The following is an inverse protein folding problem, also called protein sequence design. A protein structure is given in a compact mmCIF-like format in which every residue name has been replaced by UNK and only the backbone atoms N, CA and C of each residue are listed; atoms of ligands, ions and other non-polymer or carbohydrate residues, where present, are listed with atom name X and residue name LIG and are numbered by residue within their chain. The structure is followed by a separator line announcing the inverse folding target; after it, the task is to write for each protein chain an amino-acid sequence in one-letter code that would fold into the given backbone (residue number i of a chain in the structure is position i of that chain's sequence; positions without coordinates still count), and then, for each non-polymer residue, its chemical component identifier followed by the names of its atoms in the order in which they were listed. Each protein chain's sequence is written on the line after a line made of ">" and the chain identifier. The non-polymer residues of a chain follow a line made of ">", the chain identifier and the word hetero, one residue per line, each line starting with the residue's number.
data_IF_673612342555
#
_entry.id   IF_673612342555
#
_cell.length_a   1.000
_cell.length_b   1.000
_cell.length_c   1.000
_cell.angle_alpha   90.00
_cell.angle_beta   90.00
_cell.angle_gamma   90.00
#
_symmetry.space_group_name_H-M   'P 1'
#
loop_
_entity.id
_entity.type
_entity.pdbx_description
1 polymer ?
#
# COMPACT_ATOMS: atom_id res chain seq x y z
N UNK A 1 -15.27 -18.61 -43.30
CA UNK A 1 -13.97 -18.80 -43.75
C UNK A 1 -13.29 -17.18 -42.81
N UNK A 2 -14.52 -16.08 -42.87
CA UNK A 2 -14.57 -15.31 -42.11
C UNK A 2 -14.50 -15.28 -40.61
N UNK A 3 -15.24 -16.00 -40.39
CA UNK A 3 -15.58 -16.99 -38.94
C UNK A 3 -13.95 -17.65 -38.21
N UNK A 4 -13.41 -18.09 -39.11
CA UNK A 4 -12.39 -18.65 -38.61
C UNK A 4 -11.35 -17.68 -38.40
N UNK A 5 -10.87 -16.93 -39.53
CA UNK A 5 -9.91 -15.48 -39.07
C UNK A 5 -10.42 -15.21 -37.99
N UNK A 6 -11.61 -14.33 -37.74
CA UNK A 6 -12.46 -13.90 -36.80
C UNK A 6 -11.76 -14.48 -34.99
N UNK A 7 -12.02 -15.85 -35.23
CA UNK A 7 -11.46 -16.65 -34.13
C UNK A 7 -10.07 -16.52 -33.98
N UNK A 8 -9.28 -16.87 -34.74
CA UNK A 8 -7.69 -16.51 -35.00
C UNK A 8 -7.38 -15.23 -34.24
N UNK A 9 -8.25 -14.19 -34.55
CA UNK A 9 -7.71 -12.82 -34.18
C UNK A 9 -7.94 -13.09 -32.20
N UNK A 10 -8.97 -13.38 -32.50
CA UNK A 10 -9.83 -13.65 -31.22
C UNK A 10 -9.09 -14.13 -30.11
N UNK A 11 -8.31 -15.75 -30.50
CA UNK A 11 -7.70 -16.16 -29.49
C UNK A 11 -6.10 -15.22 -29.34
N UNK A 12 -5.57 -14.64 -30.71
CA UNK A 12 -4.25 -14.41 -30.08
C UNK A 12 -4.23 -13.05 -29.23
N UNK A 13 -5.34 -12.08 -29.30
CA UNK A 13 -5.72 -11.32 -28.69
C UNK A 13 -5.63 -11.51 -26.91
N UNK A 14 -6.87 -12.95 -27.04
CA UNK A 14 -6.49 -13.04 -25.37
C UNK A 14 -5.34 -13.62 -24.87
N UNK A 15 -4.68 -14.25 -25.54
CA UNK A 15 -3.21 -14.71 -25.57
C UNK A 15 -2.14 -13.62 -25.09
N UNK A 16 -2.35 -12.85 -25.85
CA UNK A 16 -1.51 -11.76 -25.41
C UNK A 16 -1.91 -10.25 -24.15
N UNK A 17 -3.11 -10.36 -24.43
CA UNK A 17 -4.02 -10.10 -22.97
C UNK A 17 -3.46 -10.56 -21.40
N UNK A 18 -3.26 -12.37 -21.85
CA UNK A 18 -2.90 -13.19 -20.23
C UNK A 18 -1.71 -12.62 -20.15
N UNK A 19 -0.76 -12.68 -21.00
CA UNK A 19 0.57 -12.34 -21.07
C UNK A 19 1.23 -11.24 -20.65
N UNK A 20 -0.15 -10.18 -20.79
CA UNK A 20 0.43 -8.59 -20.12
C UNK A 20 -0.39 -9.07 -18.62
N UNK A 21 -1.31 -9.27 -18.61
CA UNK A 21 -1.46 -9.71 -16.68
C UNK A 21 -0.47 -10.59 -16.16
N UNK A 22 -0.06 -11.72 -16.86
CA UNK A 22 0.99 -12.17 -15.74
C UNK A 22 2.02 -11.29 -15.63
N UNK A 23 2.63 -10.49 -16.91
CA UNK A 23 3.91 -10.00 -16.42
C UNK A 23 4.09 -8.66 -15.21
N UNK A 24 2.11 -8.11 -15.55
CA UNK A 24 1.62 -7.18 -13.89
C UNK A 24 1.77 -7.51 -12.97
N UNK A 25 1.47 -8.97 -12.71
CA UNK A 25 1.53 -9.18 -11.67
C UNK A 25 3.20 -9.97 -11.04
N UNK A 26 4.08 -10.44 -12.14
CA UNK A 26 4.91 -10.41 -11.57
C UNK A 26 5.89 -9.03 -11.07
N UNK A 27 5.73 -7.95 -12.05
CA UNK A 27 6.17 -6.64 -11.39
C UNK A 27 5.67 -6.64 -9.84
N UNK A 28 4.38 -6.77 -10.13
CA UNK A 28 4.07 -6.56 -8.60
C UNK A 28 3.85 -7.19 -6.93
N UNK A 29 4.68 -8.40 -8.05
CA UNK A 29 5.18 -9.36 -7.18
C UNK A 29 6.61 -9.26 -6.51
N UNK A 30 7.07 -8.91 -7.24
CA UNK A 30 9.09 -8.11 -7.21
C UNK A 30 8.65 -7.03 -6.37
N UNK A 31 7.59 -6.48 -6.43
CA UNK A 31 7.79 -4.66 -5.71
C UNK A 31 7.48 -4.81 -4.33
N UNK A 32 6.46 -5.68 -4.19
CA UNK A 32 5.97 -6.09 -2.43
C UNK A 32 7.20 -6.96 -1.79
N UNK A 33 8.02 -7.66 -2.71
CA UNK A 33 8.90 -8.65 -2.10
C UNK A 33 10.53 -7.82 -1.67
N UNK A 34 10.55 -6.82 -2.46
CA UNK A 34 11.60 -5.71 -1.75
C UNK A 34 11.09 -4.71 -1.09
N UNK A 35 9.90 -4.22 -1.08
CA UNK A 35 9.61 -2.81 -0.55
C UNK A 35 8.36 -3.07 0.37
N UNK A 36 7.76 -3.89 0.34
CA UNK A 36 6.36 -4.76 1.23
C UNK A 36 6.79 -4.82 2.18
N UNK A 37 5.90 -4.51 3.40
CA UNK A 37 5.67 -5.38 4.86
C UNK A 37 4.98 -6.70 5.14
N UNK A 38 5.15 -7.46 5.63
CA UNK A 38 4.51 -8.52 6.06
C UNK A 38 3.74 -8.11 7.12
N UNK A 39 3.93 -7.20 8.35
CA UNK A 39 3.16 -7.15 9.55
C UNK A 39 3.44 -6.17 9.96
N UNK A 40 2.47 -5.45 10.82
CA UNK A 40 2.56 -3.89 11.18
C UNK A 40 3.77 -3.69 12.19
N UNK A 41 4.88 -4.56 13.11
CA UNK A 41 5.78 -4.72 13.48
C UNK A 41 6.88 -4.13 12.73
N UNK A 42 6.93 -4.91 11.31
CA UNK A 42 7.80 -4.68 10.73
C UNK A 42 7.72 -3.23 10.35
N UNK A 43 6.38 -2.44 9.97
CA UNK A 43 6.19 -1.39 10.02
C UNK A 43 6.70 0.00 10.71
N UNK A 44 6.22 -1.10 11.78
CA UNK A 44 6.73 0.45 13.03
C UNK A 44 8.32 0.28 13.35
N UNK A 45 9.12 -1.03 12.91
CA UNK A 45 10.06 -1.14 13.09
C UNK A 45 11.30 0.19 12.29
N UNK A 46 10.59 0.14 10.90
CA UNK A 46 11.14 0.91 9.81
C UNK A 46 10.92 2.50 10.07
N UNK A 47 9.73 2.63 10.51
CA UNK A 47 9.45 4.09 11.12
C UNK A 47 10.14 4.38 12.10
N UNK A 48 10.32 3.92 12.95
CA UNK A 48 11.81 3.98 14.30
C UNK A 48 12.90 4.20 13.61
N UNK A 49 13.42 3.87 12.47
CA UNK A 49 14.79 4.03 11.89
C UNK A 49 15.28 5.47 11.72
N UNK A 50 14.11 6.47 11.44
CA UNK A 50 13.63 7.45 10.96
C UNK A 50 12.83 7.54 9.51
N UNK A 51 12.98 6.05 8.81
CA UNK A 51 12.13 6.45 7.75
C UNK A 51 10.82 6.85 7.53
N UNK A 52 10.02 7.65 6.28
CA UNK A 52 8.71 8.02 5.87
C UNK A 52 7.92 7.12 5.49
N UNK A 53 6.87 7.25 5.56
CA UNK A 53 5.73 6.26 4.99
C UNK A 53 4.89 6.97 4.34
N UNK A 54 3.91 6.67 2.83
CA UNK A 54 3.83 7.49 2.10
C UNK A 54 2.49 6.37 1.69
N UNK A 55 1.13 6.62 2.26
CA UNK A 55 0.00 5.47 1.69
C UNK A 55 -0.76 6.62 1.11
N UNK A 56 -1.21 6.74 0.15
CA UNK A 56 -1.98 7.79 -0.37
C UNK A 56 -1.65 9.10 0.00
N UNK A 57 -2.48 10.03 0.56
CA UNK A 57 -2.35 11.33 1.39
C UNK A 57 -2.15 11.51 2.51
N UNK A 58 -1.66 10.34 3.21
CA UNK A 58 -1.61 9.55 4.34
C UNK A 58 0.08 9.89 4.69
N UNK A 59 0.99 10.27 5.41
CA UNK A 59 2.67 10.51 5.52
C UNK A 59 3.01 9.85 7.24
N UNK A 60 3.42 8.82 7.13
CA UNK A 60 3.46 8.27 8.79
C UNK A 60 5.39 8.39 8.57
N UNK A 61 5.35 8.77 9.98
CA UNK A 61 7.06 8.71 10.64
C UNK A 61 7.11 8.91 11.86
N UNK A 62 8.44 8.79 12.58
CA UNK A 62 8.18 8.30 13.95
C UNK A 62 9.26 9.58 14.68
N UNK A 63 8.31 10.22 15.55
CA UNK A 63 8.88 11.32 16.45
C UNK A 63 9.61 11.15 17.61
N UNK A 64 10.79 11.10 17.98
CA UNK A 64 11.84 10.60 18.76
C UNK A 64 11.58 11.52 19.85
N UNK A 65 11.35 12.65 20.32
CA UNK A 65 11.20 13.42 21.30
C UNK A 65 9.96 13.20 21.79
N UNK A 66 9.00 12.97 21.12
CA UNK A 66 7.85 12.15 21.95
C UNK A 66 7.46 10.73 22.07
N UNK A 67 8.74 9.58 21.47
CA UNK A 67 8.44 8.31 21.18
C UNK A 67 7.35 8.07 20.59
N UNK A 68 6.56 8.77 19.51
CA UNK A 68 5.12 8.17 19.10
C UNK A 68 5.35 8.49 17.63
N UNK A 69 4.56 7.67 16.97
CA UNK A 69 4.19 7.79 15.61
C UNK A 69 3.57 8.92 15.20
N UNK A 70 3.77 9.91 14.23
CA UNK A 70 3.32 10.79 13.28
C UNK A 70 2.75 10.73 12.22
N UNK A 71 1.13 10.77 12.21
CA UNK A 71 0.25 10.72 11.38
C UNK A 71 0.12 12.00 10.68
N UNK A 72 0.81 12.44 9.37
CA UNK A 72 0.28 13.93 8.54
C UNK A 72 -0.84 13.35 7.34
N UNK A 73 -2.28 14.04 8.14
CA UNK A 73 -2.88 13.63 6.74
C UNK A 73 -4.10 14.76 6.90
N UNK A 74 -4.91 14.54 5.81
CA UNK A 74 -5.99 15.35 5.42
C UNK A 74 -7.44 15.26 6.30
N UNK A 75 -7.68 16.36 6.62
CA UNK A 75 -8.76 16.15 7.37
C UNK A 75 -9.90 16.83 7.14
N UNK A 76 -11.66 16.63 6.49
CA UNK A 76 -12.65 17.61 6.21
C UNK A 76 -13.26 17.28 7.37
N UNK A 77 -14.38 18.84 7.25
CA UNK A 77 -15.93 19.02 8.40
C UNK A 77 -17.03 18.37 7.43
N UNK A 78 -16.54 17.55 6.36
CA UNK A 78 -18.21 17.05 5.55
C UNK A 78 -18.15 17.93 4.43
N UNK A 79 -17.48 19.38 4.37
CA UNK A 79 -18.01 20.33 3.43
C UNK A 79 -16.92 19.84 2.50
N UNK A 80 -16.83 19.63 1.05
CA UNK A 80 -16.20 19.43 0.26
C UNK A 80 -14.98 20.89 -0.03
N UNK A 81 -15.66 21.86 0.15
CA UNK A 81 -14.48 23.13 0.15
C UNK A 81 -13.71 23.13 1.55
N UNK A 82 -13.65 22.79 2.67
CA UNK A 82 -13.78 22.96 3.61
C UNK A 82 -12.58 21.77 4.13
N UNK A 83 -11.30 21.39 4.16
CA UNK A 83 -10.69 20.60 4.56
C UNK A 83 -9.25 21.54 4.85
N UNK A 84 -8.00 20.52 5.72
CA UNK A 84 -6.97 21.29 6.64
C UNK A 84 -5.93 19.65 6.57
N UNK A 85 -5.06 20.15 6.88
CA UNK A 85 -4.16 19.21 7.16
C UNK A 85 -3.40 18.80 8.77
N UNK A 86 -3.44 17.80 9.23
CA UNK A 86 -3.25 17.99 11.02
C UNK A 86 -2.17 16.53 10.73
N UNK A 87 -1.83 16.48 12.10
CA UNK A 87 -0.33 15.39 12.90
C UNK A 87 -1.39 15.13 13.97
N UNK A 88 -1.57 13.92 13.77
CA UNK A 88 -1.87 12.96 14.76
C UNK A 88 -1.04 11.93 15.31
N UNK A 89 -0.89 11.43 16.75
CA UNK A 89 0.21 11.38 17.08
C UNK A 89 -0.23 9.67 18.14
N UNK A 90 0.36 8.55 18.10
CA UNK A 90 -0.15 7.75 18.18
C UNK A 90 1.02 6.96 19.35
N UNK A 91 1.34 6.16 20.72
CA UNK A 91 1.91 5.42 20.92
C UNK A 91 1.96 4.20 19.92
N UNK A 92 3.12 3.33 19.75
CA UNK A 92 3.59 2.24 19.65
C UNK A 92 2.20 1.37 19.36
N UNK A 93 2.01 1.06 20.74
CA UNK A 93 0.62 -0.22 21.03
C UNK A 93 -0.85 0.74 20.73
N UNK A 94 -0.82 1.69 20.28
CA UNK A 94 -2.25 2.83 19.75
C UNK A 94 -1.87 2.36 18.42
N UNK A 95 -0.72 2.66 17.75
CA UNK A 95 -0.74 2.21 15.74
C UNK A 95 -0.81 0.56 16.15
N UNK A 96 -0.24 0.09 16.35
CA UNK A 96 -0.25 -1.81 16.61
C UNK A 96 -1.48 -2.25 16.72
N UNK A 97 -2.11 -1.97 17.64
CA UNK A 97 -3.99 -2.40 18.26
C UNK A 97 -4.64 -1.97 16.93
N UNK A 98 -4.58 -0.72 16.61
CA UNK A 98 -5.36 -0.07 15.60
C UNK A 98 -5.50 -0.85 13.99
N UNK A 99 -4.21 -0.92 13.72
CA UNK A 99 -4.23 -1.65 12.46
C UNK A 99 -4.77 -3.06 12.51
N UNK A 100 -4.30 -3.80 13.66
CA UNK A 100 -4.84 -5.26 13.48
C UNK A 100 -6.47 -5.32 14.21
N UNK A 101 -6.76 -4.34 14.50
CA UNK A 101 -8.41 -4.19 14.78
C UNK A 101 -9.10 -3.67 13.58
N UNK A 102 -8.38 -3.61 12.19
CA UNK A 102 -8.85 -3.01 10.95
C UNK A 102 -8.92 -4.22 10.61
N UNK A 103 -7.29 -4.87 10.53
CA UNK A 103 -7.09 -6.11 9.88
C UNK A 103 -8.31 -6.96 10.31
N UNK A 104 -8.72 -7.82 11.54
CA UNK A 104 -9.73 -8.22 12.08
C UNK A 104 -11.17 -7.72 11.43
N UNK A 105 -11.83 -6.69 11.09
CA UNK A 105 -12.67 -6.00 10.86
C UNK A 105 -12.84 -6.08 8.96
N UNK A 106 -11.83 -6.31 8.54
CA UNK A 106 -11.50 -6.22 7.12
C UNK A 106 -10.51 -7.52 6.31
N UNK A 107 -10.96 -9.15 7.00
CA UNK A 107 -9.86 -9.69 7.07
C UNK A 107 -9.74 -9.64 5.22
N UNK A 108 -10.51 -9.83 4.32
CA UNK A 108 -10.09 -9.71 3.02
C UNK A 108 -8.92 -8.73 2.18
N UNK A 109 -8.99 -7.64 3.25
CA UNK A 109 -7.84 -6.28 2.67
C UNK A 109 -6.88 -6.85 3.50
N UNK A 110 -6.34 -7.52 4.71
CA UNK A 110 -5.35 -7.45 5.94
C UNK A 110 -3.97 -7.92 4.98
N UNK A 111 -4.36 -9.02 4.12
CA UNK A 111 -2.95 -9.21 3.51
C UNK A 111 -2.95 -9.57 1.61
N UNK A 112 -2.14 -9.25 0.74
CA UNK A 112 -2.41 -9.37 -0.46
C UNK A 112 -2.41 -11.24 -0.64
N UNK A 113 -2.48 -11.40 -2.05
CA UNK A 113 -2.01 -12.78 -2.87
C UNK A 113 -0.67 -13.09 -2.03
N UNK A 114 0.52 -12.39 -2.02
CA UNK A 114 1.86 -12.59 -1.67
C UNK A 114 2.07 -12.83 -0.16
N UNK A 115 1.14 -12.54 0.57
CA UNK A 115 1.11 -12.19 2.05
C UNK A 115 2.45 -10.62 2.65
N UNK A 116 1.78 -9.93 1.75
CA UNK A 116 2.34 -8.14 2.03
C UNK A 116 1.00 -7.42 2.63
N UNK A 117 1.53 -6.48 3.39
CA UNK A 117 0.15 -5.71 3.59
C UNK A 117 -0.03 -4.78 2.52
N UNK A 118 -1.24 -4.81 1.86
CA UNK A 118 -1.59 -4.09 0.78
C UNK A 118 -1.12 -2.23 0.89
N UNK A 119 -0.85 -1.83 -0.19
CA UNK A 119 -0.09 -0.18 -0.85
C UNK A 119 0.57 0.22 0.09
N UNK A 120 1.18 -0.58 1.35
CA UNK A 120 2.32 0.08 2.06
C UNK A 120 3.63 -0.60 1.56
N UNK A 121 4.44 0.50 2.00
CA UNK A 121 6.17 0.69 0.68
C UNK A 121 6.82 1.32 1.42
N UNK A 122 8.10 0.97 1.38
CA UNK A 122 9.24 1.50 2.04
C UNK A 122 9.39 2.60 0.88
N UNK A 123 9.02 3.47 0.98
CA UNK A 123 9.16 5.13 0.41
C UNK A 123 10.19 5.47 -0.17
N UNK A 124 11.07 5.95 0.18
CA UNK A 124 12.43 5.92 -0.37
C UNK A 124 13.40 5.31 -1.35
N UNK A 125 12.96 3.84 -1.62
CA UNK A 125 13.29 3.40 -2.39
C UNK A 125 12.17 3.01 -3.92
N UNK A 126 11.02 3.69 -3.24
CA UNK A 126 9.89 3.56 -4.70
C UNK A 126 9.99 4.79 -5.47
N UNK A 127 10.30 6.29 -4.49
CA UNK A 127 10.34 7.39 -5.18
C UNK A 127 11.04 7.85 -5.78
N UNK A 128 13.01 7.04 -6.14
CA UNK A 128 13.90 7.02 -6.81
C UNK A 128 13.81 6.60 -8.53
N UNK A 129 12.72 5.50 -8.22
CA UNK A 129 12.57 4.73 -9.37
C UNK A 129 11.32 5.39 -10.62
N UNK A 130 10.57 6.45 -10.22
CA UNK A 130 9.71 6.64 -10.28
C UNK A 130 9.30 8.30 -10.37
#
# INVERSE_FOLDING_TARGET
>A
MESEVLTKLHQQYEAQKQIELEARKNVEKVRYEKYGFRNWEEVLSYLKEGNHIHCFDDTYSYDKEKNMIKHYHQVSDGNDCNFWYQNDFYTDKEFLDHHYDVDEMFPEYRRNEYGYIPNWFKYNELDNNF
#
